data_IF_717079362759
#
_entry.id   IF_717079362759
#
_cell.length_a   1.000
_cell.length_b   1.000
_cell.length_c   1.000
_cell.angle_alpha   90.00
_cell.angle_beta   90.00
_cell.angle_gamma   90.00
#
_symmetry.space_group_name_H-M   'P 1'
#
loop_
_entity.id
_entity.type
_entity.pdbx_description
1 polymer ?
#
# COMPACT_ATOMS: atom_id res chain seq x y z
N UNK A 1 14.89 1.68 -1.20
CA UNK A 1 14.72 0.93 -0.07
C UNK A 1 13.26 0.64 -0.22
N UNK A 2 12.72 -0.61 -0.41
CA UNK A 2 11.15 -1.04 -0.94
C UNK A 2 10.29 -0.78 0.90
N UNK A 3 9.13 0.32 0.16
CA UNK A 3 8.11 0.38 1.43
C UNK A 3 6.55 -0.62 0.65
N UNK A 4 6.19 -1.02 1.75
CA UNK A 4 4.58 -1.66 1.21
C UNK A 4 3.84 -0.65 2.10
N UNK A 5 2.77 -0.43 1.40
CA UNK A 5 1.75 -0.13 2.45
C UNK A 5 0.25 -1.17 2.02
N UNK A 6 0.02 -1.90 3.34
CA UNK A 6 -1.01 -3.24 3.53
C UNK A 6 -2.51 -2.39 3.76
N UNK A 7 -3.23 -3.12 2.72
CA UNK A 7 -4.41 -2.82 2.18
C UNK A 7 -5.30 -3.92 3.08
N UNK A 8 -6.39 -3.55 3.46
CA UNK A 8 -7.34 -4.96 4.12
C UNK A 8 -8.59 -4.77 3.68
N UNK A 9 -9.73 -5.12 3.78
CA UNK A 9 -11.30 -4.66 3.16
C UNK A 9 -11.67 -3.98 4.42
N UNK A 10 -12.52 -3.45 3.93
CA UNK A 10 -12.95 -1.86 4.56
C UNK A 10 -12.16 -0.91 5.12
N UNK A 11 -10.88 -0.76 4.98
CA UNK A 11 -10.14 0.04 5.35
C UNK A 11 -10.86 1.34 4.77
N UNK A 12 -10.00 2.78 5.49
CA UNK A 12 -10.29 3.90 5.29
C UNK A 12 -9.53 4.44 4.12
N UNK A 13 -9.98 4.80 2.52
CA UNK A 13 -9.29 4.99 1.67
C UNK A 13 -8.44 6.38 2.07
N UNK A 14 -8.48 7.51 2.93
CA UNK A 14 -7.93 8.60 2.92
C UNK A 14 -6.42 8.35 3.78
N UNK A 15 -6.72 7.44 4.33
CA UNK A 15 -5.63 6.99 5.60
C UNK A 15 -4.29 6.51 4.92
N UNK A 16 -4.93 5.40 3.25
CA UNK A 16 -3.72 5.17 3.11
C UNK A 16 -3.33 6.06 1.46
N UNK A 17 -4.32 6.96 1.03
CA UNK A 17 -3.85 7.16 -0.38
C UNK A 17 -3.28 8.71 0.18
N UNK A 18 -3.14 9.53 0.81
CA UNK A 18 -2.65 10.24 1.18
C UNK A 18 -0.91 9.98 1.39
N UNK A 19 -0.96 9.46 1.97
CA UNK A 19 0.20 8.73 2.33
C UNK A 19 1.31 8.45 0.64
N UNK A 20 0.37 7.44 0.57
CA UNK A 20 0.81 6.98 -1.18
C UNK A 20 0.92 8.23 -1.85
N UNK A 21 0.32 8.88 -2.25
CA UNK A 21 0.36 10.38 -3.17
C UNK A 21 1.55 11.09 -2.47
N UNK A 22 1.65 11.36 -1.48
CA UNK A 22 2.80 11.99 -0.82
C UNK A 22 4.16 11.00 -0.86
N UNK A 23 4.44 10.04 -0.74
CA UNK A 23 5.53 9.04 -0.91
C UNK A 23 5.60 8.76 -2.70
N UNK A 24 4.75 9.05 -3.23
CA UNK A 24 4.36 8.71 -5.53
C UNK A 24 5.60 10.13 -5.92
N UNK A 25 5.00 11.50 -5.19
CA UNK A 25 5.45 12.64 -5.06
C UNK A 25 7.06 12.44 -4.81
N UNK A 26 7.79 12.53 -3.87
CA UNK A 26 9.12 12.03 -3.23
C UNK A 26 9.72 11.33 -4.34
N UNK A 27 9.00 10.24 -4.81
CA UNK A 27 9.42 9.41 -5.92
C UNK A 27 9.95 10.11 -6.96
N UNK A 28 8.73 10.60 -7.34
CA UNK A 28 8.99 11.80 -8.82
C UNK A 28 10.10 13.05 -8.68
N UNK A 29 10.44 13.62 -7.46
CA UNK A 29 11.29 14.22 -7.67
C UNK A 29 12.83 13.61 -7.17
N UNK A 30 12.83 12.21 -7.47
CA UNK A 30 14.29 11.37 -7.08
C UNK A 30 14.42 10.81 -6.14
N UNK A 31 13.60 10.72 -5.01
CA UNK A 31 13.47 9.75 -3.70
C UNK A 31 14.01 8.60 -4.00
N UNK A 32 15.29 8.02 -3.58
CA UNK A 32 15.66 6.48 -3.93
C UNK A 32 15.20 5.36 -3.10
N UNK A 33 13.80 5.24 -3.17
CA UNK A 33 12.75 4.15 -2.88
C UNK A 33 11.84 4.06 -3.69
N UNK A 34 10.94 2.58 -3.31
CA UNK A 34 9.76 2.63 -3.80
C UNK A 34 8.60 1.89 -2.94
N UNK A 35 7.55 2.16 -3.41
CA UNK A 35 6.63 2.24 -2.69
C UNK A 35 5.33 1.50 -3.84
N UNK A 36 4.80 0.34 -3.21
CA UNK A 36 3.76 -0.61 -3.28
C UNK A 36 2.67 -0.87 -2.54
N UNK A 37 1.56 -1.16 -2.81
CA UNK A 37 0.17 -1.13 -2.31
C UNK A 37 0.11 -2.92 -2.14
N UNK A 38 0.01 -3.57 -1.20
CA UNK A 38 0.21 -5.05 -0.86
C UNK A 38 -1.07 -5.06 -0.15
N UNK A 39 -2.05 -6.22 -0.26
CA UNK A 39 -3.18 -7.03 0.29
C UNK A 39 -2.53 -7.83 1.50
N UNK A 40 -3.55 -7.34 2.86
CA UNK A 40 -3.23 -8.47 3.87
C UNK A 40 -3.47 -9.90 3.93
N UNK A 41 -4.55 -10.14 2.51
CA UNK A 41 -4.91 -11.20 2.26
C UNK A 41 -4.76 -11.70 1.15
N UNK A 42 -4.48 -12.92 0.53
CA UNK A 42 -4.08 -13.18 -0.86
C UNK A 42 -5.26 -13.67 -2.11
N UNK A 43 -5.48 -12.30 -2.12
CA UNK A 43 -6.23 -11.21 -3.18
C UNK A 43 -5.71 -10.00 -3.88
N UNK A 44 -5.90 -9.83 -4.93
CA UNK A 44 -5.17 -8.80 -5.71
C UNK A 44 -6.26 -7.40 -5.45
N UNK A 45 -7.38 -7.64 -5.30
CA UNK A 45 -8.78 -6.40 -5.24
C UNK A 45 -9.01 -6.39 -3.49
N UNK A 46 -9.00 -5.15 -3.01
CA UNK A 46 -9.26 -4.95 -1.85
C UNK A 46 -10.34 -3.40 -2.07
N UNK A 47 -11.66 -4.19 -1.42
CA UNK A 47 -12.86 -2.85 -1.57
C UNK A 47 -12.82 -2.18 0.00
N UNK A 48 -12.71 -0.95 0.08
CA UNK A 48 -12.41 -0.02 0.91
C UNK A 48 -13.71 0.49 1.50
N UNK A 49 -13.71 1.28 2.89
CA UNK A 49 -14.88 1.49 3.69
C UNK A 49 -16.38 2.22 2.67
N UNK A 50 -16.00 2.66 2.02
CA UNK A 50 -16.53 3.60 0.73
C UNK A 50 -16.85 3.18 -0.57
N UNK A 51 -16.63 2.08 -0.91
CA UNK A 51 -17.12 0.75 -2.14
C UNK A 51 -15.74 1.18 -2.98
N UNK A 52 -14.79 1.59 -2.83
CA UNK A 52 -14.13 2.03 -3.99
C UNK A 52 -13.26 0.46 -4.31
N UNK A 53 -12.66 0.09 -5.27
CA UNK A 53 -12.05 -0.91 -5.41
C UNK A 53 -10.56 -0.84 -5.67
N UNK A 54 -9.95 -1.16 -5.09
CA UNK A 54 -8.06 -0.74 -5.18
C UNK A 54 -7.64 -1.95 -5.72
N UNK A 55 -6.68 -2.14 -6.82
CA UNK A 55 -5.89 -2.78 -7.45
C UNK A 55 -4.46 -3.51 -6.45
N UNK A 56 -4.19 -4.29 -5.56
CA UNK A 56 -2.96 -4.13 -5.51
C UNK A 56 -1.76 -4.86 -5.84
N UNK A 57 -0.25 -4.66 -5.81
CA UNK A 57 0.51 -5.44 -6.73
C UNK A 57 0.81 -6.77 -6.48
N UNK A 58 0.57 -7.16 -4.83
CA UNK A 58 1.19 -8.56 -4.45
C UNK A 58 -0.49 -8.48 -2.95
N UNK A 59 0.16 -9.86 -2.20
CA UNK A 59 -0.46 -9.71 -1.14
C UNK A 59 0.75 -9.82 0.24
N UNK A 60 0.52 -10.17 1.28
CA UNK A 60 1.50 -10.06 2.09
C UNK A 60 2.30 -11.67 2.46
N UNK A 61 3.32 -11.77 2.06
CA UNK A 61 4.32 -13.50 2.37
C UNK A 61 5.05 -13.13 3.26
N UNK A 62 5.39 -14.39 3.56
CA UNK A 62 6.77 -13.91 4.43
C UNK A 62 7.95 -13.85 3.68
N UNK A 63 8.30 -14.36 2.35
CA UNK A 63 9.35 -14.15 1.44
C UNK A 63 9.38 -13.34 1.05
N UNK A 64 8.49 -12.34 0.66
CA UNK A 64 8.55 -10.74 0.37
C UNK A 64 8.67 -9.64 1.77
N UNK A 65 10.37 -9.87 1.62
CA UNK A 65 10.75 -8.35 2.90
C UNK A 65 10.87 -6.85 2.32
N UNK A 66 10.04 -6.26 2.65
CA UNK A 66 10.25 -4.96 2.37
C UNK A 66 10.64 -4.63 3.64
N UNK A 67 11.82 -2.82 3.32
CA UNK A 67 12.85 -2.17 3.99
C UNK A 67 11.81 -1.75 5.29
N UNK A 68 10.49 -1.34 4.59
CA UNK A 68 9.58 -0.54 5.96
C UNK A 68 8.02 -0.61 5.28
N UNK A 69 7.56 -1.07 6.58
CA UNK A 69 5.54 -1.85 6.61
C UNK A 69 5.20 -0.21 7.10
N UNK A 70 3.95 0.24 6.37
CA UNK A 70 3.02 0.85 6.69
C UNK A 70 1.34 0.42 6.64
N UNK A 71 1.06 0.39 8.38
CA UNK A 71 -0.16 -0.32 8.26
C UNK A 71 -0.92 0.61 9.20
N UNK A 72 -2.41 1.03 8.81
CA UNK A 72 -3.47 1.70 9.16
C UNK A 72 -3.84 1.25 9.99
N UNK A 73 -4.61 1.40 11.31
CA UNK A 73 -5.32 0.79 12.21
C UNK A 73 -6.90 1.68 11.87
#
# INVERSE_FOLDING_TARGET
>A
MKIQIVLFDGFGELVSFAPFEVLKRAIEEGAPFTVEFVSSEPKQEVTTSFGVTVQSHEFLRMDNRPDMFIFYV
#
